data_IF_949808379924
#
_entry.id   IF_949808379924
#
_cell.length_a   1.000
_cell.length_b   1.000
_cell.length_c   1.000
_cell.angle_alpha   90.00
_cell.angle_beta   90.00
_cell.angle_gamma   90.00
#
_symmetry.space_group_name_H-M   'P 1'
#
loop_
_entity.id
_entity.type
_entity.pdbx_description
1 polymer ?
#
# COMPACT_ATOMS: atom_id res chain seq x y z
N UNK A 1 9.09 12.25 -0.49
CA UNK A 1 8.16 13.91 0.27
C UNK A 1 8.94 14.49 1.07
N UNK A 2 9.57 15.59 0.25
CA UNK A 2 10.77 16.45 1.21
C UNK A 2 9.55 17.81 1.22
N UNK A 3 8.43 17.20 1.83
CA UNK A 3 7.74 18.91 2.28
C UNK A 3 7.75 20.00 1.64
N UNK A 4 7.39 20.21 0.39
CA UNK A 4 6.99 21.42 0.07
C UNK A 4 5.72 22.15 0.99
N UNK A 5 6.27 23.69 0.62
CA UNK A 5 4.52 24.32 0.94
C UNK A 5 3.06 24.11 0.75
N UNK A 6 2.43 23.78 1.11
CA UNK A 6 0.94 23.20 0.83
C UNK A 6 0.81 23.75 -0.54
N UNK A 7 0.95 24.85 -0.97
CA UNK A 7 0.09 25.70 -1.98
C UNK A 7 0.90 25.39 -3.22
N UNK A 8 2.08 25.13 -2.96
CA UNK A 8 3.28 24.14 -4.02
C UNK A 8 2.16 22.71 -4.76
N UNK A 9 1.89 22.03 -2.99
CA UNK A 9 1.56 20.79 -3.21
C UNK A 9 -0.21 20.53 -4.10
N UNK A 10 -0.45 21.76 -3.91
CA UNK A 10 -1.91 21.81 -4.27
C UNK A 10 -1.69 22.21 -6.04
N UNK A 11 -0.89 22.97 -6.12
CA UNK A 11 -0.94 23.78 -7.04
C UNK A 11 -0.51 21.84 -8.35
N UNK A 12 0.41 21.43 -8.34
CA UNK A 12 0.83 20.60 -8.97
C UNK A 12 -0.11 19.25 -8.60
N UNK A 13 -0.20 18.70 -7.61
CA UNK A 13 -1.64 18.09 -7.28
C UNK A 13 -2.48 18.18 -7.54
N UNK A 14 -3.35 19.65 -8.29
CA UNK A 14 -4.53 19.41 -9.54
C UNK A 14 -4.50 18.95 -10.50
N UNK A 15 -2.75 18.84 -11.40
CA UNK A 15 -3.05 17.95 -12.61
C UNK A 15 -2.66 16.97 -11.83
N UNK A 16 -2.75 15.90 -11.05
CA UNK A 16 -2.76 14.66 -10.65
C UNK A 16 -0.65 14.21 -10.49
N UNK A 17 -0.11 15.40 -10.53
CA UNK A 17 1.26 15.67 -10.55
C UNK A 17 2.28 15.81 -9.13
N UNK A 18 3.42 15.62 -9.10
CA UNK A 18 4.05 15.98 -8.05
C UNK A 18 4.92 17.06 -8.79
N UNK A 19 5.63 18.15 -7.62
CA UNK A 19 6.62 19.14 -8.13
C UNK A 19 8.09 18.60 -8.22
N UNK A 20 8.22 17.62 -7.60
CA UNK A 20 9.96 16.73 -7.94
C UNK A 20 9.97 15.42 -9.18
N UNK A 21 8.77 15.04 -9.41
CA UNK A 21 8.47 14.58 -10.73
C UNK A 21 9.37 13.49 -10.77
N UNK A 22 10.12 12.89 -11.66
CA UNK A 22 10.66 11.39 -11.64
C UNK A 22 9.67 10.23 -11.47
N UNK A 23 9.96 8.97 -11.34
CA UNK A 23 9.79 7.56 -11.46
C UNK A 23 8.35 7.39 -10.86
N UNK A 24 8.07 8.01 -9.39
CA UNK A 24 6.73 8.03 -8.51
C UNK A 24 5.61 8.75 -9.58
N UNK A 25 5.82 9.58 -10.76
CA UNK A 25 4.98 10.57 -11.43
C UNK A 25 5.09 9.76 -12.42
N UNK A 26 5.94 9.42 -13.13
CA UNK A 26 6.22 8.77 -14.48
C UNK A 26 5.68 7.76 -15.01
N UNK A 27 6.04 6.55 -13.99
CA UNK A 27 6.04 4.98 -14.05
C UNK A 27 4.73 4.94 -12.70
N UNK A 28 4.99 5.28 -11.37
CA UNK A 28 3.98 4.62 -10.39
C UNK A 28 2.56 5.48 -10.20
N UNK A 29 2.15 6.39 -10.75
CA UNK A 29 1.39 6.71 -10.98
C UNK A 29 0.28 6.33 -12.23
N UNK A 30 0.82 5.99 -13.13
CA UNK A 30 -0.13 5.56 -14.27
C UNK A 30 -0.41 3.55 -13.82
N UNK A 31 1.01 2.97 -12.92
CA UNK A 31 0.57 2.04 -12.62
C UNK A 31 -0.23 2.16 -11.41
N UNK A 32 -0.23 2.60 -10.73
CA UNK A 32 -1.95 2.42 -9.12
C UNK A 32 -2.95 2.81 -10.21
N UNK A 33 -3.25 3.51 -10.91
CA UNK A 33 -4.64 4.15 -12.13
C UNK A 33 -4.64 2.56 -12.78
N UNK A 34 -3.63 2.06 -13.27
CA UNK A 34 -4.23 0.85 -14.27
C UNK A 34 -4.69 -0.34 -13.56
N UNK A 35 -3.98 -0.41 -12.06
CA UNK A 35 -4.23 -1.44 -11.00
C UNK A 35 -4.99 -1.62 -10.33
N UNK A 36 -6.04 -3.17 -10.33
CA UNK A 36 -7.16 -3.49 -9.51
C UNK A 36 -6.64 -3.27 -8.11
N UNK A 37 -5.38 -3.32 -8.07
CA UNK A 37 -5.21 -3.49 -6.07
C UNK A 37 -3.79 -3.22 -5.80
N UNK A 38 -2.98 -2.89 -4.87
CA UNK A 38 -1.73 -2.56 -4.08
C UNK A 38 -1.43 -3.22 -3.37
N UNK A 39 -0.49 -3.76 -3.45
CA UNK A 39 0.32 -4.99 -2.28
C UNK A 39 1.51 -4.64 -2.35
N UNK A 40 1.49 -4.07 -0.88
CA UNK A 40 2.99 -3.53 -0.46
C UNK A 40 3.63 -4.28 0.81
N UNK A 41 4.69 -4.07 0.66
CA UNK A 41 6.22 -5.08 1.26
C UNK A 41 6.48 -4.58 2.47
N UNK A 42 6.01 -4.36 3.89
CA UNK A 42 6.47 -3.45 4.80
C UNK A 42 7.35 -3.98 5.62
N UNK A 43 8.61 -3.82 5.35
CA UNK A 43 9.33 -3.75 6.73
C UNK A 43 9.09 -2.86 8.37
N UNK A 44 9.26 -3.42 9.01
CA UNK A 44 8.89 -2.63 10.22
C UNK A 44 10.27 -2.14 10.82
N UNK A 45 10.31 -0.92 10.85
CA UNK A 45 11.29 -0.19 11.32
C UNK A 45 10.94 0.48 12.80
N UNK A 46 11.20 0.06 14.02
CA UNK A 46 11.13 0.69 15.24
C UNK A 46 9.46 1.05 15.37
N UNK A 47 8.32 0.05 14.75
CA UNK A 47 7.40 0.19 14.84
C UNK A 47 6.78 1.37 14.13
N UNK A 48 7.61 1.41 13.15
CA UNK A 48 6.95 2.64 11.81
C UNK A 48 7.19 2.15 10.48
N UNK A 49 6.68 2.56 9.33
CA UNK A 49 6.69 2.20 8.24
C UNK A 49 8.01 2.79 7.75
N UNK A 50 8.61 2.26 7.05
CA UNK A 50 9.80 2.59 6.27
C UNK A 50 10.33 4.05 5.64
N UNK A 51 11.05 4.84 5.67
CA UNK A 51 11.16 6.26 5.23
C UNK A 51 10.49 6.35 3.77
N UNK A 52 11.01 5.28 2.84
CA UNK A 52 10.39 5.37 1.67
C UNK A 52 9.06 4.87 1.15
N UNK A 53 8.46 4.15 2.04
CA UNK A 53 7.00 3.60 2.20
C UNK A 53 6.49 5.26 2.36
N UNK A 54 6.59 5.54 3.64
CA UNK A 54 6.24 7.25 4.39
C UNK A 54 5.91 7.86 3.00
N UNK A 55 7.24 8.24 2.43
CA UNK A 55 7.39 9.33 1.71
C UNK A 55 6.76 8.96 0.40
N UNK A 56 7.17 7.71 -0.21
CA UNK A 56 5.87 7.06 -1.29
C UNK A 56 4.27 7.61 -0.99
N UNK A 57 3.33 7.19 0.01
CA UNK A 57 2.02 7.26 0.63
C UNK A 57 2.02 9.19 0.55
N UNK A 58 2.53 9.78 1.30
CA UNK A 58 3.03 11.13 1.20
C UNK A 58 2.61 11.40 -0.66
N UNK A 59 2.93 10.90 -1.49
CA UNK A 59 3.14 11.75 -2.98
C UNK A 59 2.04 11.17 -3.00
N UNK A 60 1.49 10.46 -3.04
CA UNK A 60 -0.05 9.49 -3.21
C UNK A 60 -0.99 10.64 -3.13
N UNK A 61 -0.45 11.89 -2.54
CA UNK A 61 -1.32 12.60 -1.94
C UNK A 61 -1.70 13.90 -2.97
N UNK A 62 -0.63 13.81 -4.11
CA UNK A 62 -1.06 14.76 -5.06
C UNK A 62 -1.79 13.70 -6.47
N UNK A 63 -1.61 12.21 -6.72
CA UNK A 63 -2.70 11.32 -7.49
C UNK A 63 -3.73 11.41 -6.76
N UNK A 64 -4.39 11.22 -5.42
CA UNK A 64 -5.57 11.28 -5.19
C UNK A 64 -6.30 12.80 -5.15
N UNK A 65 -5.68 13.35 -5.47
CA UNK A 65 -6.60 14.94 -5.95
C UNK A 65 -7.08 14.51 -7.30
N UNK A 66 -7.06 13.88 -8.21
CA UNK A 66 -7.35 13.51 -9.40
C UNK A 66 -7.80 12.46 -9.33
N UNK A 67 -7.60 11.36 -8.55
CA UNK A 67 -7.97 9.87 -8.85
C UNK A 67 -8.28 9.37 -7.35
N UNK A 68 -9.81 8.74 -7.39
CA UNK A 68 -9.88 7.89 -6.13
C UNK A 68 -9.60 6.90 -6.10
N UNK A 69 -9.90 6.26 -5.05
CA UNK A 69 -9.15 4.51 -5.15
C UNK A 69 -9.89 3.72 -4.76
N UNK A 70 -11.43 4.01 -4.23
CA UNK A 70 -12.44 3.15 -3.69
C UNK A 70 -13.25 1.70 -4.50
N UNK A 71 -12.08 1.30 -5.76
CA UNK A 71 -12.33 0.56 -6.51
C UNK A 71 -11.05 -0.49 -6.86
N UNK A 72 -10.24 0.29 -5.97
CA UNK A 72 -8.51 -0.73 -5.61
C UNK A 72 -8.20 -1.43 -4.42
N UNK A 73 -7.97 -2.36 -4.53
CA UNK A 73 -7.81 -3.23 -2.94
C UNK A 73 -6.70 -2.81 -2.76
N UNK A 74 -6.24 -2.86 -1.16
CA UNK A 74 -5.28 -2.64 -0.84
C UNK A 74 -4.42 -3.75 0.21
N UNK A 75 -3.61 -4.38 -0.19
CA UNK A 75 -3.05 -5.44 0.68
C UNK A 75 -1.21 -5.23 1.05
N UNK A 76 -0.98 -6.19 2.07
CA UNK A 76 0.16 -6.02 2.64
C UNK A 76 0.62 -6.98 2.99
N UNK A 77 2.21 -7.43 2.93
CA UNK A 77 3.00 -8.62 3.63
C UNK A 77 4.06 -7.81 4.65
N UNK A 78 3.79 -7.87 6.14
CA UNK A 78 4.47 -6.80 7.04
C UNK A 78 5.33 -8.12 7.24
N UNK A 79 6.89 -7.96 7.75
CA UNK A 79 7.79 -8.55 8.48
C UNK A 79 8.58 -7.30 10.00
N UNK A 80 7.93 -8.38 11.04
CA UNK A 80 8.68 -7.59 12.17
C UNK A 80 9.86 -8.41 12.24
N UNK A 81 10.95 -7.63 13.47
CA UNK A 81 11.56 -8.01 13.99
C UNK A 81 11.47 -9.43 14.95
N UNK A 82 10.21 -9.04 15.82
CA UNK A 82 9.54 -9.16 17.46
C UNK A 82 8.33 -8.81 17.21
N UNK A 83 8.07 -7.22 17.52
CA UNK A 83 6.22 -6.92 17.55
C UNK A 83 6.11 -5.33 16.33
N UNK A 84 5.14 -4.95 16.71
CA UNK A 84 4.64 -3.76 15.95
C UNK A 84 4.04 -4.34 14.51
N UNK A 85 3.62 -5.37 14.25
CA UNK A 85 3.08 -5.53 13.07
C UNK A 85 1.63 -5.13 12.77
N UNK A 86 1.24 -4.91 13.90
CA UNK A 86 0.00 -4.06 14.21
C UNK A 86 -0.58 -2.68 14.23
N UNK A 87 0.93 -2.25 14.57
CA UNK A 87 1.54 -0.29 14.16
C UNK A 87 1.10 0.04 13.29
N UNK A 88 2.10 -1.07 12.32
CA UNK A 88 2.57 -0.84 10.63
C UNK A 88 1.05 -0.59 9.96
N UNK A 89 -0.04 -1.97 10.61
CA UNK A 89 -1.10 -2.27 9.56
C UNK A 89 -2.26 -1.16 10.04
N UNK A 90 -2.23 -1.12 11.41
CA UNK A 90 -2.49 0.74 11.04
C UNK A 90 -2.52 2.16 10.86
N UNK A 91 -0.85 1.57 10.43
CA UNK A 91 -0.82 3.33 9.67
C UNK A 91 -1.45 3.02 8.64
N UNK A 92 -1.00 1.81 7.61
CA UNK A 92 -1.74 1.21 6.36
C UNK A 92 -3.23 1.81 6.19
N UNK A 93 -3.77 1.21 7.11
CA UNK A 93 -5.60 1.34 7.29
C UNK A 93 -5.62 3.30 7.42
N UNK A 94 -5.30 4.18 8.43
CA UNK A 94 -5.10 5.17 8.41
C UNK A 94 -4.73 6.25 7.35
N UNK A 95 -3.33 5.79 6.31
CA UNK A 95 -3.15 7.00 5.62
C UNK A 95 -3.79 6.21 4.20
N UNK A 96 -3.94 5.39 3.76
CA UNK A 96 -4.83 4.32 2.41
C UNK A 96 -5.98 4.20 2.26
N UNK A 97 -6.51 3.85 3.41
CA UNK A 97 -7.92 3.13 3.35
C UNK A 97 -8.61 4.38 3.84
N UNK A 98 -8.69 5.29 4.74
CA UNK A 98 -9.49 6.31 5.58
C UNK A 98 -8.72 7.32 4.65
N UNK A 99 -7.68 7.91 4.70
CA UNK A 99 -7.16 9.49 3.61
C UNK A 99 -7.58 9.31 2.18
N UNK A 100 -7.30 7.79 1.50
CA UNK A 100 -7.13 7.74 0.13
C UNK A 100 -8.03 7.05 -0.44
N UNK A 101 -8.94 6.47 0.45
CA UNK A 101 -10.19 5.59 -0.20
C UNK A 101 -9.93 4.08 -0.66
N UNK A 102 -8.44 3.52 -1.00
CA UNK A 102 -8.60 2.38 -1.58
C UNK A 102 -9.45 0.97 -0.22
N UNK A 103 -10.03 0.54 -0.90
CA UNK A 103 -10.53 -0.77 -0.39
C UNK A 103 -10.06 -1.74 0.22
N UNK A 104 -10.72 -1.81 1.29
CA UNK A 104 -9.77 -2.74 2.44
C UNK A 104 -10.51 -4.06 2.65
N UNK A 105 -10.23 -5.07 2.02
CA UNK A 105 -10.30 -6.68 2.63
C UNK A 105 -10.35 -7.02 3.49
N UNK A 106 -10.84 -8.13 4.17
CA UNK A 106 -11.15 -8.70 5.24
C UNK A 106 -9.88 -9.11 6.05
N UNK A 107 -9.07 -9.71 5.04
CA UNK A 107 -7.78 -10.88 5.15
C UNK A 107 -6.87 -9.47 4.25
N UNK A 108 -6.76 -8.28 4.62
CA UNK A 108 -5.99 -7.16 3.87
C UNK A 108 -4.12 -7.58 4.00
N UNK A 109 -3.96 -8.11 4.88
CA UNK A 109 -2.61 -8.24 5.57
C UNK A 109 -2.19 -9.88 5.99
N UNK A 110 -1.07 -9.87 5.66
CA UNK A 110 -0.17 -11.08 6.66
C UNK A 110 0.97 -10.44 7.53
N UNK A 111 0.99 -11.11 8.35
CA UNK A 111 2.03 -10.56 9.28
C UNK A 111 3.14 -11.88 10.06
N UNK A 112 4.18 -11.01 9.83
CA UNK A 112 5.42 -12.72 9.84
C UNK A 112 6.49 -11.68 10.75
N UNK A 113 7.21 -12.79 11.15
CA UNK A 113 8.32 -12.39 12.13
C UNK A 113 9.58 -12.67 11.47
N UNK A 114 10.84 -11.98 11.03
CA UNK A 114 12.16 -12.96 11.00
C UNK A 114 13.20 -11.42 10.98
N UNK A 115 14.08 -11.58 11.47
CA UNK A 115 14.99 -10.71 11.68
C UNK A 115 16.27 -10.68 11.00
N UNK A 116 16.32 -11.72 9.68
CA UNK A 116 17.85 -12.03 9.04
C UNK A 116 17.10 -12.20 7.74
N UNK A 117 17.99 -11.87 6.78
CA UNK A 117 17.27 -12.04 5.46
C UNK A 117 17.16 -13.39 5.31
N UNK A 118 15.52 -13.64 4.70
CA UNK A 118 15.23 -15.36 4.19
C UNK A 118 14.44 -15.76 5.83
N UNK A 119 14.90 -15.37 7.05
CA UNK A 119 14.49 -15.80 7.95
C UNK A 119 12.85 -16.17 8.23
N UNK A 120 12.39 -15.14 7.85
CA UNK A 120 10.50 -15.50 7.76
C UNK A 120 10.15 -16.49 6.86
N UNK A 121 10.88 -16.67 5.61
CA UNK A 121 10.33 -17.99 4.97
C UNK A 121 10.54 -19.15 5.68
N UNK A 122 11.66 -19.37 6.67
CA UNK A 122 11.49 -20.15 7.03
C UNK A 122 10.71 -20.86 7.99
N UNK A 123 10.04 -19.83 8.39
CA UNK A 123 8.74 -19.91 9.52
C UNK A 123 7.89 -21.44 9.07
N UNK A 124 7.63 -22.10 10.23
CA UNK A 124 6.71 -23.71 9.87
C UNK A 124 5.37 -22.65 9.51
N UNK A 125 4.58 -23.40 8.27
CA UNK A 125 3.20 -23.26 7.24
C UNK A 125 3.48 -21.71 6.86
N UNK A 126 4.29 -21.16 6.57
CA UNK A 126 4.59 -20.09 5.60
C UNK A 126 4.42 -20.11 4.46
N UNK A 127 4.47 -21.11 3.79
CA UNK A 127 3.85 -21.77 2.08
C UNK A 127 3.00 -21.49 2.48
N UNK A 128 2.25 -22.31 3.17
CA UNK A 128 0.09 -22.28 3.41
C UNK A 128 -0.30 -21.08 3.56
N UNK A 129 0.30 -20.18 4.48
CA UNK A 129 0.12 -19.03 4.88
C UNK A 129 0.00 -17.63 3.35
N UNK A 130 1.17 -17.88 2.69
CA UNK A 130 1.29 -17.13 1.61
C UNK A 130 0.30 -17.41 0.64
N UNK A 131 0.23 -18.97 0.39
CA UNK A 131 -0.77 -19.56 -0.44
C UNK A 131 -2.06 -18.70 -0.37
N UNK A 132 -2.92 -19.17 0.80
CA UNK A 132 -3.68 -18.65 1.61
C UNK A 132 -4.23 -16.99 0.92
N UNK A 133 -2.93 -16.16 1.30
CA UNK A 133 -3.32 -14.63 0.88
C UNK A 133 -3.31 -14.81 -0.42
N UNK A 134 -2.66 -15.17 -0.79
CA UNK A 134 -2.83 -15.38 -2.53
C UNK A 134 -3.77 -15.55 -3.29
N UNK A 135 -4.44 -16.42 -2.55
CA UNK A 135 -6.19 -17.00 -3.30
C UNK A 135 -6.91 -15.75 -2.32
N UNK A 136 -6.69 -15.49 -1.41
CA UNK A 136 -7.79 -14.00 -0.92
C UNK A 136 -7.84 -13.30 -2.00
N UNK A 137 -6.47 -12.55 -2.33
CA UNK A 137 -5.88 -11.47 -3.29
C UNK A 137 -6.81 -11.70 -4.62
N UNK A 138 -6.49 -12.91 -4.79
CA UNK A 138 -7.26 -13.63 -6.48
C UNK A 138 -8.65 -13.33 -6.38
N UNK A 139 -9.19 -14.13 -5.51
CA UNK A 139 -11.19 -13.96 -4.70
C UNK A 139 -11.77 -12.09 -5.08
N UNK A 140 -10.63 -11.54 -4.20
CA UNK A 140 -11.12 -9.69 -4.29
C UNK A 140 -10.64 -9.23 -5.39
N UNK A 141 -9.65 -9.71 -6.38
CA UNK A 141 -9.85 -9.21 -7.08
C UNK A 141 -11.08 -9.60 -8.78
N UNK A 142 -11.34 -11.04 -8.48
CA UNK A 142 -12.33 -11.69 -9.29
C UNK A 142 -13.95 -10.63 -8.60
N UNK A 143 -14.20 -10.57 -7.62
CA UNK A 143 -15.26 -9.88 -6.88
C UNK A 143 -15.72 -8.84 -7.37
N UNK A 144 -14.07 -7.84 -7.14
CA UNK A 144 -13.92 -6.52 -7.60
C UNK A 144 -14.61 -5.81 -9.40
N UNK A 145 -14.17 -7.28 -10.51
CA UNK A 145 -14.59 -7.25 -11.87
C UNK A 145 -16.32 -7.75 -11.76
N UNK A 146 -16.46 -8.23 -10.97
CA UNK A 146 -18.05 -8.48 -11.31
C UNK A 146 -19.23 -7.50 -10.59
N UNK A 147 -18.78 -6.43 -9.88
CA UNK A 147 -18.96 -4.81 -9.36
C UNK A 147 -19.05 -3.84 -10.25
N UNK A 148 -18.27 -3.64 -11.13
CA UNK A 148 -17.77 -3.18 -12.33
C UNK A 148 -18.74 -3.01 -13.41
N UNK A 149 -19.06 -4.41 -13.37
CA UNK A 149 -20.18 -4.85 -14.52
C UNK A 149 -21.68 -4.84 -14.13
N UNK A 150 -21.94 -4.48 -13.00
CA UNK A 150 -22.91 -3.85 -12.47
C UNK A 150 -24.03 -3.06 -12.53
#
# INVERSE_FOLDING_TARGET
>A
CSGCPYQMCLHFGERGKCFYGGPIVESVYPGIQWADGLLLLCPNYNDALSANLTAFINRLTALFRTTRFYDKALFAIIVSGYSGSDLIAGQLITALNMNKTFYLPGNFCIMETGNSPGSAMKRDGIGDRIQAFADTILETMRDGESRKER
#
